data_IF_558150600425
#
_entry.id   IF_558150600425
#
_cell.length_a   1.000
_cell.length_b   1.000
_cell.length_c   1.000
_cell.angle_alpha   90.00
_cell.angle_beta   90.00
_cell.angle_gamma   90.00
#
_symmetry.space_group_name_H-M   'P 1'
#
loop_
_entity.id
_entity.type
_entity.pdbx_description
1 polymer ?
#
# COMPACT_ATOMS: atom_id res chain seq x y z
N UNK A 1 2.63 9.55 -14.01
CA UNK A 1 1.70 8.39 -14.86
C UNK A 1 0.80 8.06 -13.87
N UNK A 2 -0.66 7.46 -14.12
CA UNK A 2 -1.62 7.32 -13.75
C UNK A 2 -1.55 5.43 -13.86
N UNK A 3 -1.82 5.23 -12.42
CA UNK A 3 -2.01 3.60 -12.26
C UNK A 3 -3.29 3.52 -11.83
N UNK A 4 -3.95 2.26 -12.29
CA UNK A 4 -5.18 1.87 -11.54
C UNK A 4 -5.25 0.29 -11.10
N UNK A 5 -6.00 0.15 -10.53
CA UNK A 5 -5.85 -1.12 -9.37
C UNK A 5 -6.54 -1.33 -9.04
N UNK A 6 -7.07 -2.98 -8.81
CA UNK A 6 -8.20 -3.64 -8.34
C UNK A 6 -7.98 -4.71 -6.95
N UNK A 7 -8.55 -4.92 -5.88
CA UNK A 7 -8.40 -6.26 -5.16
C UNK A 7 -9.55 -7.58 -6.11
N UNK A 8 -9.03 -8.62 -5.75
CA UNK A 8 -9.42 -9.76 -6.75
C UNK A 8 -11.11 -9.56 -6.85
N UNK A 9 -12.00 -9.65 -6.07
CA UNK A 9 -12.99 -9.65 -5.68
C UNK A 9 -13.49 -8.30 -7.02
N UNK A 10 -12.64 -7.46 -7.36
CA UNK A 10 -13.11 -6.19 -7.66
C UNK A 10 -14.10 -5.23 -6.96
N UNK A 11 -14.36 -5.76 -5.62
CA UNK A 11 -15.04 -4.69 -4.95
C UNK A 11 -14.44 -3.08 -4.15
N UNK A 12 -13.27 -3.40 -4.45
CA UNK A 12 -11.83 -2.07 -4.44
C UNK A 12 -11.91 -2.03 -5.50
N UNK A 13 -11.82 -0.58 -6.35
CA UNK A 13 -11.22 -0.09 -7.64
C UNK A 13 -10.48 1.30 -7.01
N UNK A 14 -9.21 1.27 -7.48
CA UNK A 14 -8.57 2.95 -7.37
C UNK A 14 -7.51 2.91 -8.32
N UNK A 15 -7.02 4.49 -8.20
CA UNK A 15 -6.35 4.78 -9.32
C UNK A 15 -5.46 5.61 -8.52
N UNK A 16 -4.03 6.34 -8.99
CA UNK A 16 -3.08 6.56 -8.25
C UNK A 16 -1.82 7.47 -9.23
N UNK A 17 -1.93 8.34 -9.08
CA UNK A 17 -0.71 9.22 -9.76
C UNK A 17 0.85 8.96 -9.18
N UNK A 18 1.52 8.10 -10.01
CA UNK A 18 3.15 8.00 -9.63
C UNK A 18 4.09 8.57 -10.17
N UNK A 19 5.05 9.38 -9.86
CA UNK A 19 6.31 10.02 -10.23
C UNK A 19 7.94 9.21 -10.30
N UNK A 20 7.10 7.89 -9.82
CA UNK A 20 8.23 7.09 -10.08
C UNK A 20 8.78 6.33 -11.64
N UNK A 21 9.72 6.25 -11.73
CA UNK A 21 9.82 5.98 -13.24
C UNK A 21 9.68 4.35 -13.28
N UNK A 22 9.08 3.54 -12.93
CA UNK A 22 8.36 2.02 -12.56
C UNK A 22 10.33 1.46 -11.88
N UNK A 23 10.58 1.53 -10.93
CA UNK A 23 11.30 0.37 -10.43
C UNK A 23 9.96 -0.30 -9.69
N UNK A 24 9.99 -1.46 -9.50
CA UNK A 24 8.60 -2.12 -8.71
C UNK A 24 9.72 -2.48 -7.19
N UNK A 25 9.71 -2.43 -6.22
CA UNK A 25 10.30 -2.61 -4.72
C UNK A 25 9.98 -4.06 -4.65
N UNK A 26 10.78 -4.88 -4.29
CA UNK A 26 10.46 -6.31 -3.67
C UNK A 26 11.08 -5.95 -2.25
N UNK A 27 9.41 -5.76 -1.46
CA UNK A 27 9.82 -5.51 -0.15
C UNK A 27 10.05 -7.39 0.78
N UNK A 28 11.06 -7.51 1.58
CA UNK A 28 11.11 -8.60 2.26
C UNK A 28 11.24 -8.90 3.88
N UNK A 29 10.70 -7.49 4.22
CA UNK A 29 10.15 -7.60 5.85
C UNK A 29 9.24 -8.83 5.95
N UNK A 30 9.27 -9.20 7.70
CA UNK A 30 8.83 -9.84 8.50
C UNK A 30 7.28 -10.13 7.89
N UNK A 31 6.71 -9.06 7.52
CA UNK A 31 5.00 -9.29 7.27
C UNK A 31 5.02 -9.07 5.62
N UNK A 32 5.71 -9.05 4.50
CA UNK A 32 5.28 -8.91 3.33
C UNK A 32 5.60 -10.42 3.16
N UNK A 33 6.63 -10.94 3.57
CA UNK A 33 7.19 -12.80 3.65
C UNK A 33 5.43 -13.02 3.88
N UNK A 34 4.99 -13.18 5.26
CA UNK A 34 3.91 -13.58 5.39
C UNK A 34 2.60 -13.19 4.58
N UNK A 35 2.31 -12.28 3.65
CA UNK A 35 1.43 -11.82 2.89
C UNK A 35 1.58 -12.05 1.28
N UNK A 36 2.92 -12.42 1.11
CA UNK A 36 3.18 -12.10 -0.03
C UNK A 36 3.13 -13.63 -0.95
N UNK A 37 2.77 -14.76 0.28
CA UNK A 37 2.38 -15.87 -0.25
C UNK A 37 3.72 -16.81 -0.78
N UNK A 38 3.69 -17.74 -2.15
CA UNK A 38 4.74 -18.34 -2.27
C UNK A 38 5.75 -17.71 -2.62
N UNK A 39 5.92 -16.12 -2.81
CA UNK A 39 6.89 -16.12 -3.20
C UNK A 39 7.65 -15.42 -2.60
N UNK A 40 7.47 -15.36 -1.08
CA UNK A 40 8.12 -14.66 0.25
C UNK A 40 8.44 -13.16 -0.29
N UNK A 41 7.87 -12.46 -0.78
CA UNK A 41 7.89 -10.79 -0.90
C UNK A 41 6.80 -10.44 -1.60
N UNK A 42 6.31 -8.43 -1.23
CA UNK A 42 5.13 -8.34 -2.12
C UNK A 42 5.85 -7.22 -2.78
N UNK A 43 5.53 -6.89 -4.17
CA UNK A 43 5.82 -5.75 -5.16
C UNK A 43 5.20 -4.89 -4.32
N UNK A 44 6.08 -3.63 -4.32
CA UNK A 44 5.64 -2.12 -3.92
C UNK A 44 6.02 -1.11 -5.43
N UNK A 45 4.87 -0.49 -6.05
CA UNK A 45 4.84 0.41 -6.71
C UNK A 45 4.56 1.92 -5.67
N UNK A 46 5.12 3.25 -5.90
CA UNK A 46 4.68 3.82 -5.06
C UNK A 46 3.89 4.98 -5.61
N UNK A 47 2.90 5.17 -5.06
CA UNK A 47 1.86 6.43 -5.50
C UNK A 47 1.77 7.98 -4.83
N UNK A 48 1.66 8.58 -5.27
CA UNK A 48 1.54 9.99 -4.27
C UNK A 48 0.20 9.44 -3.49
N UNK A 49 0.46 10.02 -2.36
CA UNK A 49 -0.27 9.95 -1.10
C UNK A 49 -0.23 11.35 -1.04
N UNK A 50 0.29 12.43 -1.33
CA UNK A 50 0.42 13.69 -0.67
C UNK A 50 -0.89 14.41 -1.34
N UNK A 51 -2.11 14.72 -0.84
CA UNK A 51 -3.28 15.70 -0.75
C UNK A 51 -4.04 15.89 0.29
N UNK A 52 -4.03 14.99 1.30
CA UNK A 52 -4.15 15.95 2.87
C UNK A 52 -5.44 15.57 3.22
N UNK A 53 -6.12 14.06 3.74
CA UNK A 53 -7.55 14.24 4.05
C UNK A 53 -7.41 13.00 5.26
N UNK A 54 -6.02 12.33 5.65
CA UNK A 54 -6.36 11.55 7.13
C UNK A 54 -5.69 12.08 8.11
N UNK A 55 -7.26 12.52 8.55
CA UNK A 55 -6.99 12.95 10.24
C UNK A 55 -7.60 11.73 11.48
N UNK A 56 -6.35 11.15 12.46
CA UNK A 56 -6.50 9.93 12.83
C UNK A 56 -6.02 10.42 13.97
N UNK A 57 -6.89 10.07 15.35
CA UNK A 57 -6.56 9.83 16.62
C UNK A 57 -5.82 8.83 17.09
N UNK A 58 -4.99 8.97 17.98
CA UNK A 58 -4.24 7.96 18.23
C UNK A 58 -3.13 7.56 17.93
N UNK A 59 -2.18 8.54 16.77
CA UNK A 59 -1.41 7.86 16.18
C UNK A 59 0.23 7.68 16.46
N UNK A 60 0.28 8.10 18.16
CA UNK A 60 1.77 7.73 18.99
C UNK A 60 1.23 6.11 19.24
N UNK A 61 0.72 5.37 18.90
CA UNK A 61 0.55 4.05 19.17
C UNK A 61 0.50 3.16 18.13
N UNK A 62 0.58 3.75 17.12
CA UNK A 62 1.08 3.14 15.47
C UNK A 62 2.38 3.27 15.40
N UNK A 63 3.35 2.65 15.74
CA UNK A 63 4.88 2.48 14.68
C UNK A 63 4.68 1.94 13.56
N UNK A 64 4.99 2.28 12.41
CA UNK A 64 5.59 1.64 11.23
C UNK A 64 4.02 1.71 9.85
N UNK A 65 4.43 1.03 9.06
CA UNK A 65 3.29 0.80 7.80
C UNK A 65 2.18 0.04 8.09
N UNK A 66 0.85 0.80 7.99
CA UNK A 66 -0.06 0.46 7.57
C UNK A 66 -0.37 0.02 6.26
N UNK A 67 -1.42 -1.37 6.50
CA UNK A 67 -1.77 -2.21 5.27
C UNK A 67 -3.07 -2.10 5.20
N UNK A 68 -3.87 -1.83 4.11
CA UNK A 68 -4.96 -1.85 3.37
C UNK A 68 -5.70 -2.92 3.08
N UNK A 69 -6.24 -3.94 3.14
CA UNK A 69 -7.41 -4.86 2.27
C UNK A 69 -8.16 -5.28 2.33
N UNK A 70 -8.63 -5.78 1.04
CA UNK A 70 -10.07 -5.52 0.92
C UNK A 70 -10.62 -6.68 2.02
N UNK A 71 -11.57 -6.14 2.47
CA UNK A 71 -12.62 -7.02 3.48
C UNK A 71 -13.38 -8.33 3.34
N UNK A 72 -13.73 -8.36 1.69
CA UNK A 72 -14.31 -9.31 1.20
C UNK A 72 -13.44 -10.39 0.70
N UNK A 73 -12.49 -10.19 0.59
CA UNK A 73 -11.32 -10.96 -0.57
C UNK A 73 -9.90 -11.22 0.36
N UNK A 74 -9.72 -10.24 1.03
CA UNK A 74 -8.41 -10.09 1.72
C UNK A 74 -7.30 -9.69 1.06
N UNK A 75 -7.33 -9.14 0.02
CA UNK A 75 -6.38 -8.78 -0.76
C UNK A 75 -5.73 -7.87 -0.42
N UNK A 76 -4.56 -7.62 -0.58
CA UNK A 76 -3.54 -6.48 -0.31
C UNK A 76 -3.65 -5.24 -0.94
N UNK A 77 -3.79 -4.25 -0.73
CA UNK A 77 -3.94 -3.18 -1.40
C UNK A 77 -2.94 -1.95 -1.57
N UNK A 78 -2.97 -1.62 -1.00
CA UNK A 78 -1.75 -0.47 -0.28
C UNK A 78 -1.60 -0.11 1.11
N UNK A 79 0.13 0.13 0.89
CA UNK A 79 0.56 0.49 2.18
C UNK A 79 1.22 1.51 2.56
N UNK A 80 0.86 2.54 3.98
CA UNK A 80 0.84 3.69 4.15
C UNK A 80 1.79 3.57 5.10
N UNK A 81 3.08 4.84 5.58
CA UNK A 81 3.77 4.80 6.52
C UNK A 81 3.68 6.29 6.75
N UNK A 82 3.60 6.62 7.90
CA UNK A 82 3.41 8.01 8.49
C UNK A 82 5.10 8.88 8.63
N UNK A 83 5.87 8.34 8.48
CA UNK A 83 7.32 8.67 8.04
C UNK A 83 7.43 8.95 6.86
N UNK A 84 7.04 8.22 5.71
CA UNK A 84 6.78 8.59 4.29
C UNK A 84 5.32 8.98 3.99
N UNK A 85 4.72 9.52 4.60
CA UNK A 85 3.35 10.45 4.30
C UNK A 85 3.15 10.50 2.93
N UNK A 86 4.05 11.16 2.15
CA UNK A 86 3.95 11.18 0.79
C UNK A 86 3.60 10.29 -0.25
N UNK A 87 3.35 9.03 0.45
CA UNK A 87 3.51 7.64 -0.67
C UNK A 87 2.52 7.19 -0.04
N UNK A 88 2.38 6.17 -1.34
CA UNK A 88 1.24 4.71 -0.85
C UNK A 88 2.07 3.96 -1.77
#
# INVERSE_FOLDING_TARGET
MELQGSCHCEKVKFTVKSHTPVPFMRCYCSICRKIGGGGGYVINIMGQARYDTLKVEGMEHTNGNKRYFCGECGCMLWCYDLEWSEWV
#
